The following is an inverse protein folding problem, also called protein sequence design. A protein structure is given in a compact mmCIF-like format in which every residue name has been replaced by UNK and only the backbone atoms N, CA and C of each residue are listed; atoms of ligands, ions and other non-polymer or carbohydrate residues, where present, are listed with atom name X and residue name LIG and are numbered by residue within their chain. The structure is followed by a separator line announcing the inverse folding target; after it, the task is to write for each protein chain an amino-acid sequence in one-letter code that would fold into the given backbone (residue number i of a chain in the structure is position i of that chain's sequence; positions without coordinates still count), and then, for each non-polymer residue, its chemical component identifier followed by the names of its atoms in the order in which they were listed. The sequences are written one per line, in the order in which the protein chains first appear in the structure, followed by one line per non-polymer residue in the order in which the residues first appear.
data_IF_761270577587
#
_entry.id   IF_761270577587
#
_cell.length_a   1.000
_cell.length_b   1.000
_cell.length_c   1.000
_cell.angle_alpha   90.00
_cell.angle_beta   90.00
_cell.angle_gamma   90.00
#
_symmetry.space_group_name_H-M   'P 1'
#
loop_
_entity.id
_entity.type
_entity.pdbx_description
1 polymer ?
#
# COMPACT_ATOMS: atom_id res chain seq x y z
N UNK A 1 15.65 -7.05 13.92
CA UNK A 1 14.95 -8.51 13.84
C UNK A 1 13.21 -7.98 12.58
N UNK A 2 13.58 -8.47 11.91
CA UNK A 2 12.08 -8.02 10.67
C UNK A 2 11.60 -9.18 10.78
N UNK A 3 10.64 -9.33 11.29
CA UNK A 3 9.27 -10.42 11.47
C UNK A 3 8.21 -10.71 10.20
N UNK A 4 8.93 -11.63 9.44
CA UNK A 4 8.46 -12.28 7.82
C UNK A 4 6.66 -12.16 8.61
N UNK A 5 5.74 -11.52 7.62
CA UNK A 5 4.34 -11.63 7.40
C UNK A 5 4.26 -13.44 7.95
N UNK A 6 3.73 -13.81 9.04
CA UNK A 6 3.07 -14.91 9.45
C UNK A 6 2.02 -14.98 8.44
N UNK A 7 2.35 -16.60 7.92
CA UNK A 7 1.22 -16.72 6.53
C UNK A 7 -0.36 -16.64 7.06
N UNK A 8 -0.38 -16.95 8.10
CA UNK A 8 -1.87 -16.78 8.88
C UNK A 8 -2.25 -15.44 8.75
N UNK A 9 -1.42 -14.59 9.16
CA UNK A 9 -1.45 -12.82 9.16
C UNK A 9 -1.90 -12.50 7.25
N UNK A 10 -1.25 -13.40 6.50
CA UNK A 10 -1.39 -12.80 5.07
C UNK A 10 -3.58 -13.47 4.86
N UNK A 11 -3.35 -14.75 5.14
CA UNK A 11 -4.79 -15.32 5.03
C UNK A 11 -5.94 -15.04 5.75
N UNK A 12 -5.75 -14.37 6.51
CA UNK A 12 -6.02 -13.48 7.64
C UNK A 12 -7.26 -12.31 6.14
N UNK A 13 -6.07 -11.06 5.90
CA UNK A 13 -6.43 -10.07 5.05
C UNK A 13 -7.37 -11.03 3.90
N UNK A 14 -6.94 -12.18 3.57
CA UNK A 14 -7.25 -12.88 2.36
C UNK A 14 -8.80 -13.03 2.06
N UNK A 15 -9.23 -13.65 3.63
CA UNK A 15 -10.55 -14.70 3.61
C UNK A 15 -11.90 -13.78 4.39
N UNK A 16 -11.20 -13.02 4.86
CA UNK A 16 -12.61 -11.80 5.51
C UNK A 16 -12.88 -10.74 4.58
N UNK A 17 -11.99 -10.72 4.09
CA UNK A 17 -11.65 -8.51 2.96
C UNK A 17 -12.12 -9.18 1.52
N UNK A 18 -12.27 -10.76 1.00
CA UNK A 18 -12.22 -11.28 -0.32
C UNK A 18 -13.40 -10.08 -1.30
N UNK A 19 -14.64 -10.25 -0.21
CA UNK A 19 -15.62 -9.42 -1.07
C UNK A 19 -15.01 -8.23 -1.16
N UNK A 20 -14.40 -7.09 -0.04
CA UNK A 20 -14.39 -5.91 -0.29
C UNK A 20 -13.20 -5.42 -1.08
N UNK A 21 -12.28 -6.23 -1.36
CA UNK A 21 -11.02 -6.41 -2.42
C UNK A 21 -11.50 -6.44 -3.35
N UNK A 22 -12.90 -7.07 -3.76
CA UNK A 22 -13.42 -7.60 -5.02
C UNK A 22 -14.20 -6.23 -5.77
N UNK A 23 -15.17 -5.13 -4.44
CA UNK A 23 -15.82 -4.68 -4.68
C UNK A 23 -15.29 -3.13 -5.03
N UNK A 24 -13.37 -3.09 -4.65
CA UNK A 24 -12.86 -1.71 -4.15
C UNK A 24 -11.67 -1.72 -5.52
N UNK A 25 -11.29 -3.24 -6.19
CA UNK A 25 -10.26 -3.18 -6.65
C UNK A 25 -9.60 -2.16 -7.67
N UNK A 26 -10.63 -1.53 -8.41
CA UNK A 26 -9.88 -0.35 -9.04
C UNK A 26 -9.50 0.81 -8.36
N UNK A 27 -9.83 1.02 -6.65
CA UNK A 27 -9.30 1.88 -5.92
C UNK A 27 -7.80 1.58 -5.26
N UNK A 28 -7.68 0.15 -5.51
CA UNK A 28 -6.85 -0.35 -4.43
C UNK A 28 -5.86 -0.98 -5.46
N UNK A 29 -6.38 -0.79 -6.59
CA UNK A 29 -4.84 -1.02 -7.71
C UNK A 29 -4.23 0.07 -8.29
N UNK A 30 -5.37 1.45 -8.17
CA UNK A 30 -4.94 2.45 -8.48
C UNK A 30 -4.10 3.25 -7.90
N UNK A 31 -4.54 3.31 -6.13
CA UNK A 31 -3.86 3.66 -5.22
C UNK A 31 -1.77 3.16 -5.14
N UNK A 32 -1.50 1.62 -5.00
CA UNK A 32 -0.22 1.62 -5.48
C UNK A 32 0.24 1.52 -6.58
N UNK A 33 -0.62 1.87 -7.91
CA UNK A 33 0.14 2.39 -9.47
C UNK A 33 0.77 3.65 -8.72
N UNK A 34 -0.19 4.55 -8.37
CA UNK A 34 0.17 5.49 -8.11
C UNK A 34 0.89 6.13 -7.37
N UNK A 35 0.94 4.81 -5.96
CA UNK A 35 2.36 5.27 -5.01
C UNK A 35 3.16 5.14 -5.59
N UNK A 36 3.58 4.10 -6.68
CA UNK A 36 4.78 3.44 -7.38
C UNK A 36 5.51 4.41 -8.34
N UNK A 37 4.50 5.19 -9.39
CA UNK A 37 4.89 6.36 -10.57
C UNK A 37 5.47 7.18 -9.58
N UNK A 38 5.32 8.04 -8.58
CA UNK A 38 6.22 9.13 -8.39
C UNK A 38 7.66 8.90 -7.64
N UNK A 39 7.98 7.53 -7.84
CA UNK A 39 9.25 6.76 -7.62
C UNK A 39 10.60 7.98 -8.61
N UNK A 40 11.47 8.50 -7.70
CA UNK A 40 12.69 9.21 -9.49
C UNK A 40 13.98 8.63 -9.07
N UNK A 41 14.10 8.13 -10.46
CA UNK A 41 15.41 7.01 -10.22
C UNK A 41 16.46 7.51 -10.17
N UNK A 42 16.52 9.56 -10.34
CA UNK A 42 17.85 10.05 -9.90
C UNK A 42 17.83 10.38 -8.44
N UNK A 43 17.06 11.28 -7.92
CA UNK A 43 17.21 11.16 -6.61
C UNK A 43 17.05 10.21 -5.62
N UNK A 44 16.42 8.79 -5.99
CA UNK A 44 16.07 7.66 -5.25
C UNK A 44 15.11 8.12 -4.25
N UNK A 45 14.35 9.40 -4.19
CA UNK A 45 13.41 9.27 -3.36
C UNK A 45 11.55 9.55 -3.76
N UNK A 46 10.64 9.42 -3.26
CA UNK A 46 9.19 8.89 -3.18
C UNK A 46 9.14 7.66 -4.03
N UNK A 47 7.84 7.06 -4.42
CA UNK A 47 7.97 6.42 -4.88
C UNK A 47 6.70 5.03 -3.04
N UNK A 48 7.25 3.83 -3.55
CA UNK A 48 6.65 3.26 -1.97
C UNK A 48 7.34 3.33 -0.77
N UNK A 49 7.72 4.47 -0.80
CA UNK A 49 8.26 4.96 1.01
C UNK A 49 7.08 5.86 1.74
N UNK A 50 5.95 5.47 1.24
CA UNK A 50 4.56 5.94 2.41
C UNK A 50 4.42 7.77 2.21
N UNK A 51 4.87 8.42 0.84
CA UNK A 51 4.53 9.89 1.19
C UNK A 51 3.24 10.47 1.12
N UNK A 52 2.69 9.65 0.70
CA UNK A 52 1.11 9.50 -0.16
C UNK A 52 0.20 9.97 1.20
N UNK A 53 0.44 9.44 2.11
CA UNK A 53 -0.26 9.92 3.16
C UNK A 53 -0.32 11.57 3.94
N UNK A 54 0.95 12.00 3.15
CA UNK A 54 0.82 13.58 3.87
C UNK A 54 -0.06 14.53 2.48
N UNK A 55 -0.66 15.19 2.97
CA UNK A 55 -1.39 16.75 2.78
C UNK A 55 -0.86 16.86 1.22
N UNK A 56 0.48 17.10 1.14
CA UNK A 56 1.02 17.56 0.10
C UNK A 56 1.01 16.47 -1.43
N UNK A 57 0.90 15.78 -1.21
CA UNK A 57 1.41 14.67 -2.25
C UNK A 57 -0.41 14.73 -2.50
N UNK A 58 -1.24 13.97 -1.55
CA UNK A 58 -2.68 13.80 -1.95
C UNK A 58 -3.08 14.86 -2.83
N UNK A 59 -2.73 16.42 -2.42
CA UNK A 59 -2.89 17.66 -3.79
C UNK A 59 -2.75 17.65 -4.69
N UNK A 60 -1.98 16.39 -5.49
CA UNK A 60 -1.91 16.63 -6.71
C UNK A 60 -2.91 15.74 -7.61
N UNK A 61 -2.98 16.68 -8.51
CA UNK A 61 -4.37 16.69 -9.46
C UNK A 61 -4.76 15.05 -10.12
N UNK A 62 -3.51 14.72 -10.18
CA UNK A 62 -3.28 12.89 -10.40
C UNK A 62 -3.93 11.92 -9.51
N UNK A 63 -3.63 12.28 -7.73
CA UNK A 63 -4.29 11.83 -6.84
C UNK A 63 -5.71 12.44 -6.78
N UNK A 64 -6.45 12.93 -7.61
CA UNK A 64 -7.42 12.83 -7.41
C UNK A 64 -8.18 11.42 -6.58
N UNK A 65 -9.16 11.44 -5.71
CA UNK A 65 -10.20 10.40 -5.02
C UNK A 65 -9.09 9.07 -4.26
N UNK A 66 -7.95 9.44 -4.39
CA UNK A 66 -7.00 8.71 -3.51
C UNK A 66 -7.46 8.70 -2.20
N UNK A 67 -7.69 9.49 -1.58
CA UNK A 67 -8.36 10.01 0.01
C UNK A 67 -9.20 9.27 0.33
N UNK A 68 -9.91 8.60 -0.78
CA UNK A 68 -11.21 7.38 -0.53
C UNK A 68 -10.43 5.85 -0.41
N UNK A 69 -9.20 5.70 -0.98
CA UNK A 69 -8.98 4.38 -0.70
C UNK A 69 -7.97 4.28 0.56
N UNK A 70 -7.58 5.17 0.96
CA UNK A 70 -6.67 5.33 2.42
C UNK A 70 -7.78 5.37 3.42
N UNK A 71 -8.77 6.10 3.38
CA UNK A 71 -10.15 5.99 4.64
C UNK A 71 -10.70 4.48 4.90
N UNK A 72 -10.28 4.22 3.39
CA UNK A 72 -11.24 2.81 3.29
C UNK A 72 -10.17 1.53 3.86
N UNK A 73 -8.65 1.82 3.78
CA UNK A 73 -7.33 0.79 4.15
C UNK A 73 -7.21 1.13 5.60
N UNK A 74 -7.82 2.65 6.15
CA UNK A 74 -6.83 2.69 7.59
C UNK A 74 -7.63 1.77 8.61
N UNK A 75 -9.55 1.46 9.20
CA UNK A 75 -10.01 0.94 9.60
C UNK A 75 -9.34 -0.71 9.16
N UNK A 76 -8.66 -1.24 8.07
CA UNK A 76 -8.27 -2.57 7.90
C UNK A 76 -7.12 -2.22 9.03
N UNK A 77 -6.45 -1.17 8.31
CA UNK A 77 -4.62 -1.18 8.98
C UNK A 77 -4.31 -1.60 10.36
N UNK A 78 -5.45 -0.77 10.71
CA UNK A 78 -5.57 -0.71 12.66
C UNK A 78 -5.44 -2.47 13.00
N UNK A 79 -6.12 -3.61 12.28
CA UNK A 79 -5.88 -4.71 12.53
C UNK A 79 -4.52 -5.48 12.34
N UNK A 80 -3.85 -5.03 11.34
CA UNK A 80 -2.51 -5.40 11.44
C UNK A 80 -1.61 -4.40 11.98
N UNK A 81 -1.65 -4.53 13.09
CA UNK A 81 -0.43 -3.80 13.93
C UNK A 81 1.16 -4.02 13.71
N UNK A 82 1.42 -4.99 13.05
CA UNK A 82 2.80 -6.08 12.62
C UNK A 82 3.32 -5.05 11.37
N UNK A 83 2.59 -5.19 10.77
CA UNK A 83 2.96 -3.99 9.18
C UNK A 83 2.76 -2.62 9.92
N UNK A 84 3.72 -2.03 9.01
CA UNK A 84 4.57 -1.04 8.71
C UNK A 84 2.90 -0.18 7.76
N UNK A 85 2.80 0.87 7.58
CA UNK A 85 1.72 1.95 7.01
C UNK A 85 2.36 1.24 5.41
N UNK A 86 3.59 1.78 4.84
CA UNK A 86 3.64 1.20 4.07
C UNK A 86 3.78 -0.20 3.18
N UNK A 87 4.03 -1.23 3.91
CA UNK A 87 4.13 -2.61 3.90
C UNK A 87 2.64 -3.38 3.65
N UNK A 88 1.65 -2.82 4.45
CA UNK A 88 0.38 -3.17 4.59
C UNK A 88 -0.61 -2.38 3.40
N UNK A 89 0.08 -1.00 2.33
CA UNK A 89 -0.58 -0.67 1.84
C UNK A 89 -0.28 -1.53 0.35
N UNK A 90 1.47 -1.59 0.52
CA UNK A 90 2.05 -2.52 -0.91
C UNK A 90 0.98 -4.30 -0.51
N UNK A 91 1.15 -4.69 0.43
CA UNK A 91 0.34 -5.89 0.79
C UNK A 91 -0.88 -5.43 0.07
N UNK A 92 -1.90 -4.98 0.34
CA UNK A 92 -3.48 -4.64 -0.04
C UNK A 92 -3.45 -4.59 -1.92
N UNK A 93 -2.38 -3.80 -2.44
CA UNK A 93 -2.12 -4.00 -4.15
C UNK A 93 -2.46 -5.30 -4.53
N UNK A 94 -0.92 -6.57 -3.63
CA UNK A 94 -0.87 -7.24 -3.86
C UNK A 94 -2.51 -8.56 -3.93
N UNK A 95 -3.05 -8.46 -2.98
CA UNK A 95 -4.37 -9.27 -2.31
C UNK A 95 -5.25 -9.15 -3.23
N UNK A 96 -5.17 -7.41 -4.27
CA UNK A 96 -5.94 -7.04 -4.97
C UNK A 96 -5.88 -8.16 -6.58
N UNK A 97 -4.67 -7.79 -6.70
CA UNK A 97 -4.35 -8.67 -7.93
C UNK A 97 -4.76 -9.69 -7.67
N UNK A 98 -4.35 -10.83 -6.71
CA UNK A 98 -4.34 -12.26 -6.47
C UNK A 98 -5.83 -12.32 -6.41
N UNK A 99 -7.08 -11.49 -5.82
CA UNK A 99 -8.24 -11.57 -5.66
C UNK A 99 -8.78 -12.13 -6.50
N UNK A 100 -8.30 -11.13 -7.95
CA UNK A 100 -9.41 -10.81 -9.50
C UNK A 100 -8.65 -12.31 -10.50
N UNK A 101 -8.13 -13.52 -9.50
CA UNK A 101 -7.43 -14.61 -10.29
C UNK A 101 -6.47 -14.09 -10.91
N UNK A 102 -5.57 -13.34 -10.15
CA UNK A 102 -4.09 -12.88 -10.88
C UNK A 102 -2.96 -13.94 -10.32
N UNK A 103 -2.37 -14.17 -10.77
CA UNK A 103 -0.71 -14.84 -10.60
C UNK A 103 -0.63 -14.76 -9.41
N UNK A 104 -0.06 -15.39 -8.33
CA UNK A 104 0.64 -15.63 -6.85
C UNK A 104 1.70 -14.28 -7.28
N UNK A 105 1.41 -13.02 -6.46
CA UNK A 105 2.81 -12.59 -6.59
C UNK A 105 3.61 -12.32 -5.81
N UNK A 106 5.32 -12.51 -5.94
CA UNK A 106 5.79 -12.64 -4.79
C UNK A 106 6.00 -10.94 -4.28
N UNK A 107 6.09 -11.41 -2.56
CA UNK A 107 5.55 -10.22 -1.68
C UNK A 107 6.55 -10.30 -0.72
N UNK A 108 7.49 -9.05 -0.15
CA UNK A 108 8.38 -9.13 0.49
C UNK A 108 8.79 -7.48 1.41
N UNK A 109 8.08 -7.68 2.78
CA UNK A 109 7.44 -6.67 3.23
C UNK A 109 8.98 -5.82 3.81
N UNK A 110 9.90 -6.02 3.57
CA UNK A 110 10.95 -5.50 4.37
C UNK A 110 11.65 -4.22 3.39
N UNK A 111 10.90 -3.22 3.01
CA UNK A 111 11.05 -1.77 2.34
C UNK A 111 11.62 -1.10 3.92
N UNK A 112 12.38 -0.97 4.13
CA UNK A 112 13.19 0.36 5.26
C UNK A 112 12.40 1.90 4.60
N UNK A 113 11.51 2.43 5.67
CA UNK A 113 11.27 3.83 5.00
C UNK A 113 12.48 4.72 5.64
N UNK A 114 13.04 5.13 5.21
CA UNK A 114 14.01 6.32 5.23
C UNK A 114 13.38 7.52 6.12
N UNK A 115 13.39 7.78 7.32
CA UNK A 115 12.75 8.98 7.91
C UNK A 115 13.56 9.93 7.84
N UNK A 116 14.10 10.11 6.82
CA UNK A 116 14.93 11.58 7.01
C UNK A 116 13.90 12.74 5.73
N UNK A 117 12.35 13.24 6.37
CA UNK A 117 11.80 14.19 5.92
C UNK A 117 12.53 15.36 4.72
N UNK A 118 13.78 15.50 4.63
CA UNK A 118 14.76 16.40 4.50
C UNK A 118 14.83 16.33 2.86
N UNK A 119 14.60 15.37 2.10
CA UNK A 119 14.73 15.32 0.61
C UNK A 119 13.37 15.34 0.11
N UNK A 120 11.81 15.09 0.23
CA UNK A 120 10.89 14.95 -0.09
C UNK A 120 9.91 16.44 -0.26
N UNK A 121 10.16 17.79 -0.26
CA UNK A 121 9.79 19.24 -0.04
C UNK A 121 10.72 19.46 -1.00
#
# INVERSE_FOLDING_TARGET
MSRQLDRSSYFFTRKENEKLFHDLIDVFCCHIWHFADTYDVCSKTRGPFGTMRFRAEQSHGANNDNDIAIRLLEPIKEQFSTLSYVAFHQLAGVVAVEVTRGSDVPFHPDREVSQSISAAL
#
